data_IF_779879874635
#
_entry.id   IF_779879874635
#
_cell.length_a   1.000
_cell.length_b   1.000
_cell.length_c   1.000
_cell.angle_alpha   90.00
_cell.angle_beta   90.00
_cell.angle_gamma   90.00
#
_symmetry.space_group_name_H-M   'P 1'
#
loop_
_entity.id
_entity.type
_entity.pdbx_description
1 polymer ?
#
# COMPACT_ATOMS: atom_id res chain seq x y z
N UNK A 1 -8.29 -19.28 5.69
CA UNK A 1 -8.64 -17.99 4.47
C UNK A 1 -7.15 -18.07 4.29
N UNK A 2 -6.38 -18.68 3.26
CA UNK A 2 -4.54 -18.15 2.98
C UNK A 2 -4.70 -16.98 2.77
N UNK A 3 -4.06 -16.07 3.93
CA UNK A 3 -3.47 -15.17 3.60
C UNK A 3 -2.79 -14.67 2.13
N UNK A 4 -3.21 -13.33 1.31
CA UNK A 4 -2.82 -13.65 0.47
C UNK A 4 -1.02 -12.84 0.46
N UNK A 5 -0.55 -12.15 -0.46
CA UNK A 5 0.92 -11.65 -0.46
C UNK A 5 1.41 -11.25 0.92
N UNK A 6 0.59 -10.97 1.65
CA UNK A 6 1.03 -10.48 3.46
C UNK A 6 -0.17 -11.10 4.11
N UNK A 7 -0.16 -11.44 5.31
CA UNK A 7 -0.65 -11.64 6.38
C UNK A 7 -1.17 -10.39 7.47
N UNK A 8 -2.63 -10.33 7.71
CA UNK A 8 -2.86 -9.56 8.83
C UNK A 8 -1.72 -8.93 9.94
N UNK A 9 -1.22 -9.83 10.12
CA UNK A 9 0.09 -10.02 11.31
C UNK A 9 0.79 -9.50 10.78
N UNK A 10 1.66 -9.55 9.37
CA UNK A 10 2.43 -9.54 8.90
C UNK A 10 2.24 -7.69 8.82
N UNK A 11 1.25 -6.86 7.71
CA UNK A 11 0.76 -5.90 8.02
C UNK A 11 0.89 -4.89 9.21
N UNK A 12 0.62 -5.74 10.52
CA UNK A 12 0.31 -4.85 11.83
C UNK A 12 2.16 -4.94 12.27
N UNK A 13 2.62 -5.47 12.25
CA UNK A 13 4.20 -5.92 12.98
C UNK A 13 5.01 -5.20 12.32
N UNK A 14 4.60 -5.05 10.54
CA UNK A 14 5.72 -4.94 9.83
C UNK A 14 5.70 -3.32 9.03
N UNK A 15 4.19 -3.63 8.31
CA UNK A 15 3.82 -2.03 7.60
C UNK A 15 3.55 -0.59 8.56
N UNK A 16 2.32 -0.99 9.20
CA UNK A 16 1.37 0.19 9.63
C UNK A 16 1.86 0.92 10.18
N UNK A 17 3.20 0.77 11.52
CA UNK A 17 3.44 2.28 11.45
C UNK A 17 4.57 2.59 11.35
N UNK A 18 5.37 2.15 9.82
CA UNK A 18 6.90 2.50 9.08
C UNK A 18 6.23 3.20 8.12
N UNK A 19 4.91 4.07 7.74
CA UNK A 19 4.65 4.55 7.09
C UNK A 19 5.17 5.77 6.75
N UNK A 20 4.70 7.15 5.80
CA UNK A 20 5.31 8.72 5.66
C UNK A 20 4.17 8.71 6.76
N UNK A 21 5.07 10.53 6.98
CA UNK A 21 4.52 11.30 8.14
C UNK A 21 2.81 11.45 7.92
N UNK A 22 2.12 11.81 8.98
CA UNK A 22 1.09 11.81 8.75
C UNK A 22 0.62 13.10 8.11
N UNK A 23 -0.74 12.97 7.60
CA UNK A 23 -1.13 14.41 6.74
C UNK A 23 -2.49 13.94 7.12
N UNK A 24 -3.18 15.35 7.05
CA UNK A 24 -4.70 15.88 7.23
C UNK A 24 -5.66 15.44 6.00
N UNK A 25 -4.99 15.27 4.99
CA UNK A 25 -5.20 14.96 3.31
C UNK A 25 -5.22 13.81 2.99
N UNK A 26 -4.67 12.78 3.51
CA UNK A 26 -4.87 11.31 3.67
C UNK A 26 -6.21 10.74 4.38
N UNK A 27 -7.34 10.80 2.51
CA UNK A 27 -8.70 9.93 3.08
C UNK A 27 -8.25 8.58 3.60
N UNK A 28 -7.46 8.18 2.91
CA UNK A 28 -6.82 6.14 3.15
C UNK A 28 -5.60 6.19 3.01
N UNK A 29 -4.74 5.92 3.94
CA UNK A 29 -3.37 5.09 4.44
C UNK A 29 -3.49 3.86 3.85
N UNK A 30 -1.68 3.30 4.12
CA UNK A 30 -2.10 1.57 4.14
C UNK A 30 -2.90 0.86 4.93
N UNK A 31 -3.79 0.41 5.11
CA UNK A 31 -4.62 -0.36 5.22
C UNK A 31 -4.82 -1.59 4.88
N UNK A 32 -4.71 -2.81 5.76
CA UNK A 32 -4.98 -4.34 5.76
C UNK A 32 -6.10 -4.60 4.70
N UNK A 33 -5.81 -5.46 3.61
CA UNK A 33 -7.50 -5.34 2.74
C UNK A 33 -7.76 -4.15 1.43
N UNK A 34 -6.71 -3.30 1.68
CA UNK A 34 -7.02 -1.71 0.66
C UNK A 34 -6.07 -2.40 -0.28
N UNK A 35 -6.10 -2.42 -2.00
CA UNK A 35 -5.31 -2.02 -2.42
C UNK A 35 -4.83 -0.84 -3.72
N UNK A 36 -5.27 0.09 -2.64
CA UNK A 36 -5.14 1.60 -3.10
C UNK A 36 -5.04 2.99 -2.01
N UNK A 37 -4.37 3.45 -2.44
CA UNK A 37 -4.64 4.77 -0.61
C UNK A 37 -5.32 6.08 -1.60
N UNK A 38 -6.50 7.08 -0.84
CA UNK A 38 -6.88 7.85 -0.95
C UNK A 38 -6.29 9.08 -0.78
N UNK A 39 -5.83 10.42 -1.52
CA UNK A 39 -5.67 11.66 -1.06
C UNK A 39 -6.95 12.92 -1.68
N UNK A 40 -7.31 13.48 -0.64
CA UNK A 40 -7.49 14.99 -1.21
C UNK A 40 -6.96 15.90 -2.16
N UNK A 41 -7.31 16.04 -3.73
CA UNK A 41 -6.52 17.45 -4.30
C UNK A 41 -7.28 18.06 -4.91
N UNK A 42 -7.56 19.52 -4.40
CA UNK A 42 -7.96 20.69 -5.24
C UNK A 42 -9.70 20.25 -4.97
N UNK A 43 -10.39 19.59 -4.06
CA UNK A 43 -11.53 19.44 -4.15
C UNK A 43 -12.04 18.16 -4.78
N UNK A 44 -11.12 17.65 -5.07
CA UNK A 44 -11.39 15.91 -6.00
C UNK A 44 -10.27 14.69 -5.01
N UNK A 45 -10.53 13.68 -5.40
CA UNK A 45 -9.48 12.58 -4.93
C UNK A 45 -8.77 12.73 -5.86
N UNK A 46 -8.05 11.44 -5.28
CA UNK A 46 -6.65 10.61 -5.98
C UNK A 46 -6.77 9.32 -5.65
N UNK A 47 -7.29 8.41 -6.31
CA UNK A 47 -6.93 7.08 -5.67
C UNK A 47 -5.44 6.20 -5.91
N UNK A 48 -4.72 5.74 -5.54
CA UNK A 48 -3.42 5.15 -6.00
C UNK A 48 -2.94 4.23 -5.71
N UNK A 49 -2.49 3.28 -6.38
CA UNK A 49 -2.22 2.08 -6.49
C UNK A 49 -0.58 1.99 -7.26
N UNK A 50 0.00 0.87 -6.29
CA UNK A 50 1.73 0.22 -6.95
C UNK A 50 1.48 -1.26 -6.94
N UNK A 51 2.36 -2.04 -7.84
CA UNK A 51 2.48 -3.50 -7.62
C UNK A 51 4.37 -3.42 -7.90
N UNK A 52 4.99 -3.73 -6.95
CA UNK A 52 6.68 -4.00 -7.74
C UNK A 52 6.54 -5.06 -8.95
N UNK A 53 7.30 -4.34 -9.84
CA UNK A 53 7.77 -4.91 -10.84
C UNK A 53 8.77 -6.13 -10.54
N UNK A 54 8.86 -7.64 -10.95
CA UNK A 54 9.65 -8.09 -10.38
C UNK A 54 10.35 -9.20 -11.83
N UNK A 55 11.40 -8.43 -12.00
CA UNK A 55 12.40 -9.36 -12.83
C UNK A 55 13.12 -10.59 -12.38
N UNK A 56 12.32 -11.60 -13.06
CA UNK A 56 13.35 -12.71 -12.84
C UNK A 56 14.71 -13.09 -13.57
N UNK A 57 15.92 -12.74 -12.58
CA UNK A 57 17.19 -13.12 -12.80
C UNK A 57 17.59 -14.05 -14.15
N UNK A 58 16.82 -15.17 -14.68
CA UNK A 58 16.85 -15.79 -15.59
C UNK A 58 16.15 -15.93 -16.70
N UNK A 59 15.44 -14.49 -16.53
CA UNK A 59 14.99 -14.22 -18.02
C UNK A 59 15.04 -12.08 -18.24
N UNK A 60 16.51 -11.87 -17.38
CA UNK A 60 16.46 -10.32 -17.75
C UNK A 60 18.20 -10.14 -17.36
N UNK A 61 19.21 -10.40 -18.15
CA UNK A 61 20.85 -10.75 -17.32
C UNK A 61 21.17 -11.01 -16.62
#
# INVERSE_FOLDING_TARGET
MDSGKASRRFFEEHVAGRTGADRADVRLGPTYGADFGVVDVGGRVVALATDPVFVLRDLGL
#
